data_IF_787711708002
#
_entry.id   IF_787711708002
#
_cell.length_a   1.000
_cell.length_b   1.000
_cell.length_c   1.000
_cell.angle_alpha   90.00
_cell.angle_beta   90.00
_cell.angle_gamma   90.00
#
_symmetry.space_group_name_H-M   'P 1'
#
loop_
_entity.id
_entity.type
_entity.pdbx_description
1 polymer ?
#
# COMPACT_ATOMS: atom_id res chain seq x y z
N UNK A 1 9.78 -27.59 -4.47
CA UNK A 1 9.63 -26.38 -4.66
C UNK A 1 11.11 -25.47 -3.95
N UNK A 2 11.85 -24.81 -4.51
CA UNK A 2 12.69 -23.81 -3.42
C UNK A 2 12.22 -22.44 -3.91
N UNK A 3 11.75 -21.61 -2.20
CA UNK A 3 11.60 -20.71 -2.28
C UNK A 3 12.58 -20.10 -1.72
N UNK A 4 13.00 -18.75 -1.99
CA UNK A 4 14.12 -17.44 -1.50
C UNK A 4 13.11 -16.44 -1.14
N UNK A 5 14.01 -15.72 -0.15
CA UNK A 5 12.85 -14.33 0.79
C UNK A 5 13.43 -13.43 -1.04
N UNK A 6 15.05 -12.88 -1.30
CA UNK A 6 15.56 -12.08 -1.80
C UNK A 6 16.13 -12.58 -2.50
N UNK A 7 16.05 -12.77 -4.19
CA UNK A 7 17.09 -12.85 -5.55
C UNK A 7 17.57 -12.24 -5.76
N UNK A 8 17.78 -10.71 -5.76
CA UNK A 8 18.81 -10.01 -5.78
C UNK A 8 18.71 -8.29 -5.26
N UNK A 9 19.65 -7.46 -5.33
CA UNK A 9 19.66 -6.33 -4.54
C UNK A 9 18.30 -5.91 -5.20
N UNK A 10 17.65 -5.29 -4.14
CA UNK A 10 16.93 -4.15 -4.55
C UNK A 10 15.71 -4.63 -5.50
N UNK A 11 15.16 -6.12 -5.18
CA UNK A 11 14.04 -7.08 -5.72
C UNK A 11 13.57 -6.54 -4.72
N UNK A 12 11.52 -7.02 -4.89
CA UNK A 12 10.75 -7.27 -4.29
C UNK A 12 10.90 -8.94 -3.90
N UNK A 13 10.62 -8.99 -2.51
CA UNK A 13 10.43 -10.69 -1.69
C UNK A 13 9.88 -11.31 -2.72
N UNK A 14 10.54 -12.49 -2.67
CA UNK A 14 9.92 -14.20 -3.50
C UNK A 14 9.65 -13.87 -5.11
N UNK A 15 9.94 -12.48 -5.42
CA UNK A 15 9.99 -12.29 -6.80
C UNK A 15 11.96 -12.75 -7.15
N UNK A 16 11.72 -13.63 -8.31
CA UNK A 16 13.11 -13.88 -9.11
C UNK A 16 12.74 -12.61 -10.39
N UNK A 17 14.36 -12.52 -10.56
CA UNK A 17 14.84 -11.37 -11.61
C UNK A 17 14.05 -11.52 -12.87
N UNK A 18 13.41 -11.01 -13.77
CA UNK A 18 12.17 -10.80 -14.53
C UNK A 18 11.34 -11.68 -14.64
N UNK A 19 10.88 -12.21 -13.19
CA UNK A 19 9.44 -12.51 -13.17
C UNK A 19 8.45 -11.54 -13.04
N UNK A 20 7.52 -11.81 -12.88
CA UNK A 20 5.77 -11.10 -12.73
C UNK A 20 5.25 -11.61 -11.66
N UNK A 21 5.98 -13.41 -11.23
CA UNK A 21 5.26 -13.77 -10.62
C UNK A 21 5.89 -14.24 -9.36
N UNK A 22 5.22 -14.60 -8.06
CA UNK A 22 4.83 -14.90 -7.32
C UNK A 22 5.43 -16.48 -7.33
N UNK A 23 6.94 -16.90 -6.61
CA UNK A 23 6.92 -18.54 -6.48
C UNK A 23 6.33 -18.89 -5.59
N UNK A 24 5.63 -18.49 -4.66
CA UNK A 24 4.63 -18.45 -3.71
C UNK A 24 3.09 -18.67 -4.68
N UNK A 25 2.12 -19.73 -4.51
CA UNK A 25 1.48 -20.00 -5.29
C UNK A 25 0.17 -18.64 -5.16
N UNK A 26 -0.21 -17.69 -6.14
CA UNK A 26 -1.56 -16.73 -5.84
C UNK A 26 -2.24 -17.13 -4.43
N UNK A 27 -2.60 -18.53 -4.25
CA UNK A 27 -3.74 -18.49 -2.98
C UNK A 27 -3.06 -18.26 -1.73
N UNK A 28 -1.58 -18.58 -1.89
CA UNK A 28 -0.82 -18.19 -0.70
C UNK A 28 -0.04 -17.06 -0.62
N UNK A 29 0.27 -16.26 -1.20
CA UNK A 29 1.24 -14.91 -1.78
C UNK A 29 1.38 -14.04 -0.97
N UNK A 30 0.14 -13.04 -0.97
CA UNK A 30 -0.17 -11.24 -0.85
C UNK A 30 -0.32 -11.74 1.06
N UNK A 31 -1.74 -12.38 0.91
CA UNK A 31 -2.48 -12.29 2.35
C UNK A 31 -1.80 -13.59 3.36
N UNK A 32 -0.40 -13.60 2.92
CA UNK A 32 0.17 -14.91 3.66
C UNK A 32 2.12 -13.88 4.07
N UNK A 33 2.11 -13.07 3.54
CA UNK A 33 3.94 -12.51 3.32
C UNK A 33 4.44 -12.49 4.51
N UNK A 34 3.77 -12.46 6.08
CA UNK A 34 4.61 -12.37 7.37
C UNK A 34 4.40 -14.33 8.08
N UNK A 35 3.17 -14.98 7.51
CA UNK A 35 3.63 -16.56 7.21
C UNK A 35 4.37 -16.92 6.57
N UNK A 36 4.45 -16.56 5.01
CA UNK A 36 5.70 -17.47 4.40
C UNK A 36 7.17 -16.50 4.99
N UNK A 37 7.33 -15.90 5.39
CA UNK A 37 8.35 -15.14 6.14
C UNK A 37 8.91 -15.83 7.35
N UNK A 38 7.86 -16.11 7.97
CA UNK A 38 7.69 -17.44 9.68
C UNK A 38 8.01 -18.35 8.90
N UNK A 39 7.40 -18.96 8.25
CA UNK A 39 7.93 -20.30 7.49
C UNK A 39 9.22 -20.27 6.52
N UNK A 40 9.94 -19.38 6.68
CA UNK A 40 10.94 -19.33 5.70
C UNK A 40 12.44 -18.68 7.14
N UNK A 41 11.54 -18.54 8.64
CA UNK A 41 12.60 -17.40 9.26
C UNK A 41 11.70 -17.82 10.31
N UNK A 42 11.45 -19.14 11.28
CA UNK A 42 10.64 -19.96 12.50
C UNK A 42 11.06 -18.83 13.99
N UNK A 43 12.52 -18.37 13.77
CA UNK A 43 13.27 -17.87 14.90
C UNK A 43 13.40 -16.03 14.80
N UNK A 44 12.54 -15.51 13.55
CA UNK A 44 12.15 -14.17 13.77
C UNK A 44 11.63 -13.53 14.80
N UNK A 45 12.33 -12.27 15.06
CA UNK A 45 11.89 -11.66 16.07
C UNK A 45 10.90 -10.26 15.82
N UNK A 46 10.36 -9.61 16.21
CA UNK A 46 9.79 -8.57 15.84
C UNK A 46 9.97 -7.83 15.04
N UNK A 47 11.32 -7.37 15.43
CA UNK A 47 12.61 -6.43 14.71
C UNK A 47 13.01 -6.60 13.42
N UNK A 48 12.48 -8.20 12.89
CA UNK A 48 12.67 -8.65 11.62
C UNK A 48 11.47 -8.35 10.75
N UNK A 49 10.39 -8.65 11.63
CA UNK A 49 9.39 -8.88 10.59
C UNK A 49 9.25 -7.17 10.37
N UNK A 50 8.97 -5.89 11.04
CA UNK A 50 9.34 -4.70 10.60
C UNK A 50 10.22 -4.37 9.85
N UNK A 51 11.62 -4.98 9.72
CA UNK A 51 12.30 -4.80 8.69
C UNK A 51 11.91 -4.87 7.59
N UNK A 52 11.15 -6.62 7.21
CA UNK A 52 10.05 -6.82 6.53
C UNK A 52 9.58 -6.15 5.96
N UNK A 53 8.52 -5.65 6.77
CA UNK A 53 7.57 -4.90 6.77
C UNK A 53 8.42 -3.37 5.68
N UNK A 54 9.26 -2.36 6.58
CA UNK A 54 9.74 -1.61 5.77
C UNK A 54 10.34 -1.90 4.46
N UNK A 55 11.08 -2.56 4.09
CA UNK A 55 11.94 -3.14 2.82
C UNK A 55 10.56 -3.39 1.75
N UNK A 56 9.70 -3.93 2.07
CA UNK A 56 8.17 -4.25 1.24
C UNK A 56 7.76 -2.86 1.15
N UNK A 57 7.33 -1.93 1.95
CA UNK A 57 6.73 -0.37 1.69
C UNK A 57 7.98 0.34 0.59
N UNK A 58 9.10 0.48 1.08
CA UNK A 58 10.13 0.76 0.32
C UNK A 58 10.15 0.13 -0.98
N UNK A 59 10.18 -0.68 -1.23
CA UNK A 59 10.29 -1.33 -2.70
C UNK A 59 9.56 -0.87 -3.40
N UNK A 60 7.85 -1.37 -3.22
CA UNK A 60 6.62 -0.74 -3.76
C UNK A 60 6.50 0.51 -4.06
N UNK A 61 6.81 1.31 -3.12
CA UNK A 61 6.73 2.85 -3.43
C UNK A 61 7.93 3.15 -4.35
N UNK A 62 7.45 3.69 -6.22
CA UNK A 62 8.52 3.75 -6.69
C UNK A 62 9.38 4.93 -6.18
N UNK A 63 10.16 5.45 -6.67
CA UNK A 63 11.11 6.79 -6.90
C UNK A 63 10.83 7.40 -8.49
N UNK A 64 11.65 8.80 -8.55
CA UNK A 64 11.86 9.37 -9.66
C UNK A 64 10.34 9.55 -10.46
N UNK A 65 9.91 10.73 -10.67
CA UNK A 65 8.11 11.20 -11.48
C UNK A 65 7.36 10.05 -11.51
N UNK A 66 7.60 9.11 -10.39
CA UNK A 66 6.02 8.05 -10.94
C UNK A 66 5.72 8.09 -8.87
N UNK A 67 4.28 8.53 -9.58
CA UNK A 67 3.70 8.17 -8.43
C UNK A 67 2.65 6.30 -8.68
N UNK A 68 2.69 6.10 -7.15
CA UNK A 68 1.93 5.05 -7.27
C UNK A 68 0.33 5.14 -7.00
N UNK A 69 -0.50 5.00 -6.81
CA UNK A 69 -1.77 5.06 -5.98
C UNK A 69 -1.77 3.96 -4.62
N UNK A 70 -2.66 4.71 -3.92
CA UNK A 70 -2.70 4.44 -2.34
C UNK A 70 -2.58 2.50 -1.93
N UNK A 71 -3.82 1.98 -3.15
CA UNK A 71 -4.06 0.61 -3.23
C UNK A 71 -2.68 -0.22 -3.31
N UNK A 72 -2.47 0.73 -4.39
CA UNK A 72 -1.08 -0.46 -5.15
C UNK A 72 0.55 -0.23 -4.32
N UNK A 73 -0.01 0.06 -3.12
CA UNK A 73 0.94 -0.26 -2.19
C UNK A 73 0.41 -0.64 -0.69
N UNK A 74 -0.13 -0.09 0.11
CA UNK A 74 -1.52 -0.32 1.22
C UNK A 74 -1.85 -1.78 0.82
N UNK A 75 -1.19 -2.84 0.84
CA UNK A 75 -1.88 -4.28 0.16
C UNK A 75 -2.47 -5.14 1.84
N UNK A 76 -3.46 -5.38 2.04
CA UNK A 76 -3.88 -5.79 2.68
C UNK A 76 -4.99 -6.69 2.77
N UNK A 77 -5.18 -7.60 3.59
CA UNK A 77 -4.06 -8.10 4.86
C UNK A 77 -2.65 -8.59 4.80
N UNK A 78 -2.09 -8.31 5.49
CA UNK A 78 -0.24 -9.10 5.17
C UNK A 78 -0.73 -10.42 5.56
N UNK A 79 -1.75 -10.93 6.27
CA UNK A 79 -1.47 -12.40 6.48
C UNK A 79 -2.95 -12.63 7.25
N UNK A 80 -2.99 -14.38 6.51
CA UNK A 80 -4.31 -14.63 6.42
C UNK A 80 -5.11 -14.68 8.29
N UNK A 81 -4.10 -15.06 8.94
CA UNK A 81 -4.50 -14.80 10.47
C UNK A 81 -4.74 -12.88 11.14
N UNK A 82 -4.57 -12.65 10.41
CA UNK A 82 -5.43 -10.98 10.68
C UNK A 82 -6.63 -10.87 10.84
N UNK A 83 -6.03 -10.60 12.26
CA UNK A 83 -8.34 -10.37 12.66
C UNK A 83 -8.59 -8.94 12.77
N UNK A 84 -7.90 -8.02 11.48
CA UNK A 84 -8.43 -6.79 10.75
C UNK A 84 -9.47 -7.28 9.96
N UNK A 85 -10.22 -8.16 9.46
CA UNK A 85 -10.97 -8.62 8.49
C UNK A 85 -12.18 -8.17 8.91
N UNK A 86 -12.63 -6.67 8.76
CA UNK A 86 -14.04 -6.02 8.99
C UNK A 86 -15.01 -6.58 7.24
N UNK A 87 -16.16 -5.90 8.02
CA UNK A 87 -17.05 -6.38 6.60
C UNK A 87 -16.71 -5.04 5.67
N UNK A 88 -15.66 -4.53 5.89
CA UNK A 88 -15.51 -3.35 4.73
C UNK A 88 -13.79 -3.31 5.20
N UNK A 89 -13.17 -4.64 5.31
CA UNK A 89 -11.58 -4.30 4.83
C UNK A 89 -11.43 -4.14 6.22
N UNK A 90 -9.71 -3.73 6.63
CA UNK A 90 -9.15 -3.47 7.39
C UNK A 90 -9.37 -2.56 8.59
N UNK A 91 -9.77 -3.04 9.78
CA UNK A 91 -10.31 -2.34 10.98
C UNK A 91 -8.88 -1.50 11.79
N UNK A 92 -8.41 -0.53 10.58
CA UNK A 92 -7.66 0.57 11.27
C UNK A 92 -8.01 1.41 12.58
N UNK A 93 -9.08 1.37 13.69
CA UNK A 93 -9.45 2.40 14.08
C UNK A 93 -9.66 1.39 15.91
N UNK A 94 -9.10 -0.14 15.66
CA UNK A 94 -9.14 -0.82 16.91
C UNK A 94 -7.86 -0.72 16.99
N UNK A 95 -8.10 -0.87 18.93
CA UNK A 95 -7.01 -1.32 19.37
C UNK A 95 -6.59 -2.34 19.44
N UNK A 96 -6.29 -3.43 18.45
CA UNK A 96 -5.96 -4.32 18.35
C UNK A 96 -4.41 -4.51 17.38
N UNK A 97 -3.38 -4.77 18.41
CA UNK A 97 -1.93 -4.69 17.71
C UNK A 97 -1.72 -5.85 16.78
N UNK A 98 -1.82 -5.02 15.30
CA UNK A 98 -1.77 -6.01 13.65
C UNK A 98 -0.49 -5.72 13.01
N UNK A 99 -0.25 -6.34 12.01
CA UNK A 99 0.81 -6.37 11.39
C UNK A 99 0.51 -5.25 10.48
N UNK A 100 -0.69 -4.75 10.12
CA UNK A 100 -1.15 -3.61 9.12
C UNK A 100 -1.14 -2.35 10.25
N UNK A 101 -1.60 -1.98 11.28
CA UNK A 101 -1.10 -1.29 12.25
C UNK A 101 0.75 -1.04 12.61
N UNK A 102 1.32 -2.08 12.37
CA UNK A 102 2.51 -1.97 12.35
C UNK A 102 3.18 -1.26 10.77
N UNK A 103 2.50 -1.39 9.76
CA UNK A 103 2.70 -0.89 8.60
C UNK A 103 2.25 0.51 8.35
N UNK A 104 1.17 0.70 8.77
CA UNK A 104 1.11 1.90 8.64
C UNK A 104 1.77 2.88 9.87
N UNK A 105 2.45 2.39 10.85
CA UNK A 105 2.86 3.02 11.85
C UNK A 105 4.45 3.36 11.18
N UNK A 106 4.95 2.35 10.16
CA UNK A 106 6.40 2.24 9.85
C UNK A 106 6.23 3.25 8.48
N UNK A 107 4.79 3.16 7.98
CA UNK A 107 4.47 4.16 6.33
C UNK A 107 4.49 5.70 7.09
N UNK A 108 3.77 5.97 8.66
CA UNK A 108 4.16 7.27 9.06
C UNK A 108 5.59 7.56 9.91
N UNK A 109 6.20 6.86 10.11
CA UNK A 109 7.60 7.04 10.51
C UNK A 109 8.35 7.48 8.91
N UNK A 110 8.32 7.17 7.90
CA UNK A 110 8.61 7.01 6.56
C UNK A 110 9.00 8.54 6.23
N UNK A 111 7.09 8.99 6.55
CA UNK A 111 6.86 10.84 5.85
C UNK A 111 7.21 11.75 6.90
N UNK A 112 7.17 11.31 8.21
CA UNK A 112 8.13 12.25 9.33
C UNK A 112 9.34 12.01 8.90
N UNK A 113 10.13 11.13 8.85
CA UNK A 113 11.80 11.27 8.62
C UNK A 113 12.02 12.10 7.18
N UNK A 114 11.04 12.37 6.53
CA UNK A 114 11.11 13.11 4.70
C UNK A 114 11.31 11.62 4.13
N UNK A 115 11.28 10.24 3.57
CA UNK A 115 11.70 9.48 3.13
C UNK A 115 9.92 8.98 2.37
N UNK A 116 9.22 9.56 2.13
CA UNK A 116 8.26 9.40 1.45
C UNK A 116 7.20 10.50 1.40
N UNK A 117 6.49 10.39 0.67
CA UNK A 117 5.57 11.75 0.53
C UNK A 117 4.06 11.44 0.04
N UNK A 118 3.06 11.96 0.17
CA UNK A 118 1.39 11.59 -0.29
C UNK A 118 1.36 12.86 -1.19
N UNK A 119 0.74 12.32 -2.46
CA UNK A 119 0.18 13.60 -3.39
C UNK A 119 -1.14 13.41 -3.27
N UNK A 120 -1.78 14.63 -4.21
CA UNK A 120 -3.08 14.87 -3.85
C UNK A 120 -2.78 15.73 -5.18
N UNK A 121 -3.79 15.08 -6.25
CA UNK A 121 -3.44 15.98 -7.79
C UNK A 121 -4.96 17.09 -7.42
N UNK A 122 -4.41 18.28 -7.64
CA UNK A 122 -5.51 19.11 -7.79
C UNK A 122 -6.13 20.01 -8.79
N UNK A 123 -7.41 19.71 -9.47
CA UNK A 123 -7.27 20.48 -10.38
C UNK A 123 -7.90 22.14 -10.06
N UNK A 124 -6.37 22.79 -10.57
CA UNK A 124 -6.89 24.42 -10.05
C UNK A 124 -7.13 25.04 -11.14
N UNK A 125 -7.23 24.66 -12.62
CA UNK A 125 -8.18 24.74 -13.54
C UNK A 125 -9.12 23.81 -14.57
N UNK A 126 -9.99 24.35 -15.23
CA UNK A 126 -10.13 23.14 -15.88
C UNK A 126 -9.42 23.05 -17.23
N UNK A 127 -9.02 21.34 -16.77
CA UNK A 127 -8.23 20.45 -17.24
C UNK A 127 -6.63 20.35 -16.84
N UNK A 128 -6.53 21.66 -15.95
CA UNK A 128 -5.42 21.85 -15.22
C UNK A 128 -4.96 21.42 -13.90
N UNK A 129 -3.93 20.46 -13.99
CA UNK A 129 -3.48 19.86 -12.77
C UNK A 129 -2.04 19.77 -11.84
N UNK A 130 -2.46 20.42 -10.78
CA UNK A 130 -1.18 20.02 -9.93
C UNK A 130 -0.56 19.30 -9.09
N UNK A 131 -0.01 18.91 -8.97
CA UNK A 131 0.66 17.71 -7.57
C UNK A 131 1.14 18.79 -6.34
N UNK A 132 0.40 18.13 -5.04
CA UNK A 132 -0.07 19.13 -3.71
C UNK A 132 0.70 18.00 -3.16
N UNK A 133 2.01 18.35 -2.38
CA UNK A 133 2.32 16.77 -1.49
C UNK A 133 1.75 17.61 -0.11
N UNK A 134 1.59 16.34 0.86
CA UNK A 134 1.27 16.30 2.11
C UNK A 134 2.12 16.98 2.89
N UNK A 135 3.24 16.79 2.54
CA UNK A 135 4.36 17.87 3.70
C UNK A 135 4.09 18.95 3.52
N UNK A 136 3.79 19.84 2.56
CA UNK A 136 3.81 21.29 2.05
C UNK A 136 2.18 21.35 2.97
N UNK A 137 1.40 20.99 2.96
CA UNK A 137 0.10 21.33 3.06
C UNK A 137 -0.67 22.05 4.76
N UNK A 138 0.28 21.28 5.71
CA UNK A 138 0.22 21.83 7.00
C UNK A 138 1.35 22.59 7.32
N UNK A 139 1.33 23.88 8.61
CA UNK A 139 2.29 24.40 9.11
C UNK A 139 3.44 23.32 9.54
N UNK A 140 3.60 22.18 9.55
CA UNK A 140 4.22 21.01 10.11
C UNK A 140 3.61 19.50 9.84
N UNK A 141 4.73 18.88 9.25
CA UNK A 141 4.52 17.34 8.87
C UNK A 141 3.67 16.25 10.00
N UNK A 142 4.02 16.66 11.49
CA UNK A 142 3.19 15.86 11.82
C UNK A 142 1.85 16.03 12.00
N UNK A 143 1.68 17.30 12.22
CA UNK A 143 -0.22 17.44 11.90
C UNK A 143 -0.62 17.55 10.23
N UNK A 144 0.51 17.16 9.35
CA UNK A 144 -0.20 16.72 8.16
C UNK A 144 -0.47 15.59 8.12
N UNK A 145 0.79 14.51 9.01
CA UNK A 145 0.50 13.35 9.16
C UNK A 145 -0.62 12.86 10.05
N UNK A 146 -0.73 13.83 10.92
CA UNK A 146 -2.12 13.19 11.95
C UNK A 146 -3.53 13.79 11.26
N UNK A 147 -3.31 14.13 10.22
CA UNK A 147 -4.83 14.62 9.87
C UNK A 147 -5.15 13.91 8.61
N UNK A 148 -3.88 13.77 7.69
CA UNK A 148 -4.00 12.45 6.44
C UNK A 148 -4.50 11.36 7.39
N UNK A 149 -3.87 10.68 8.57
CA UNK A 149 -4.01 9.23 9.01
C UNK A 149 -5.46 8.75 9.53
N UNK A 150 -5.68 10.28 10.41
CA UNK A 150 -7.50 10.14 10.86
C UNK A 150 -8.61 10.26 9.72
N UNK A 151 -8.15 11.23 8.99
CA UNK A 151 -9.22 11.02 7.74
C UNK A 151 -9.26 9.78 6.53
N UNK A 152 -8.13 9.66 6.37
CA UNK A 152 -7.62 8.40 5.16
C UNK A 152 -7.70 7.14 5.58
N UNK A 153 -7.00 6.95 7.07
CA UNK A 153 -7.58 5.22 7.55
C UNK A 153 -8.28 5.26 8.43
N UNK A 154 -8.16 5.66 9.41
CA UNK A 154 -9.09 6.33 10.30
C UNK A 154 -10.88 6.13 10.66
N UNK A 155 -10.90 7.20 9.26
CA UNK A 155 -12.56 7.29 8.43
C UNK A 155 -13.08 6.72 7.43
N UNK A 156 -12.07 5.66 6.65
CA UNK A 156 -11.96 4.49 6.31
C UNK A 156 -12.41 4.89 4.78
N UNK A 157 -11.56 6.68 4.29
CA UNK A 157 -11.92 6.48 2.98
C UNK A 157 -10.56 5.55 1.98
N UNK A 158 -9.46 5.06 2.67
CA UNK A 158 -9.01 4.29 2.05
C UNK A 158 -10.23 3.03 1.49
N UNK A 159 -10.80 2.47 2.55
CA UNK A 159 -11.94 1.48 2.42
C UNK A 159 -13.25 1.82 1.81
N UNK A 160 -13.36 3.01 0.83
CA UNK A 160 -14.12 3.34 0.29
C UNK A 160 -14.62 2.08 -0.82
N UNK A 161 -15.46 1.53 -0.99
CA UNK A 161 -16.55 1.13 -2.12
C UNK A 161 -17.15 2.08 -3.30
N UNK A 162 -17.26 1.04 -4.24
CA UNK A 162 -18.00 1.56 -5.91
C UNK A 162 -19.14 2.38 -5.23
N UNK A 163 -20.05 1.62 -3.88
CA UNK A 163 -21.61 1.54 -3.62
C UNK A 163 -21.36 3.11 -2.49
N UNK A 164 -20.17 3.57 -2.15
CA UNK A 164 -19.95 5.22 -1.14
C UNK A 164 -19.70 6.32 -1.78
N UNK A 165 -19.19 5.59 -3.23
CA UNK A 165 -18.62 6.80 -4.01
C UNK A 165 -19.74 8.15 -3.90
N UNK A 166 -19.37 9.31 -4.04
CA UNK A 166 -19.61 10.26 -3.85
C UNK A 166 -19.78 11.02 -5.53
N UNK A 167 -20.76 11.20 -6.31
CA UNK A 167 -20.68 11.12 -7.70
C UNK A 167 -21.32 13.23 -7.83
N UNK A 168 -20.35 14.20 -8.78
CA UNK A 168 -20.59 15.26 -8.84
C UNK A 168 -21.13 15.41 -10.05
N UNK A 169 -22.69 15.66 -9.90
CA UNK A 169 -23.17 16.32 -11.36
C UNK A 169 -23.73 17.45 -11.29
N UNK A 170 -23.63 18.64 -12.34
CA UNK A 170 -24.33 19.79 -12.45
C UNK A 170 -23.89 20.16 -10.98
N UNK A 171 -22.30 20.47 -10.42
CA UNK A 171 -22.11 21.35 -9.56
C UNK A 171 -22.46 20.65 -8.06
N UNK A 172 -23.59 19.58 -8.06
CA UNK A 172 -23.99 18.69 -6.61
C UNK A 172 -23.79 17.47 -6.33
N UNK A 173 -23.65 17.23 -5.22
CA UNK A 173 -23.29 16.07 -4.95
C UNK A 173 -24.46 15.00 -4.68
N UNK A 174 -24.24 13.41 -5.19
CA UNK A 174 -24.98 12.45 -4.99
C UNK A 174 -24.33 11.22 -4.77
N UNK A 175 -25.42 10.41 -3.90
CA UNK A 175 -25.20 9.05 -3.81
C UNK A 175 -24.71 8.34 -4.92
N UNK A 176 -24.38 7.13 -5.08
CA UNK A 176 -24.96 6.58 -6.39
C UNK A 176 -26.02 5.74 -6.63
N UNK A 177 -26.72 5.61 -5.78
CA UNK A 177 -28.05 5.48 -5.85
C UNK A 177 -28.88 6.63 -6.24
N UNK A 178 -28.86 7.67 -5.87
CA UNK A 178 -29.29 8.78 -6.51
C UNK A 178 -29.08 9.42 -7.34
N UNK A 179 -28.33 8.90 -7.80
CA UNK A 179 -27.43 9.98 -8.88
C UNK A 179 -28.11 9.86 -10.12
N UNK A 180 -28.84 10.85 -10.85
CA UNK A 180 -29.62 10.81 -11.92
C UNK A 180 -29.08 10.14 -13.32
N UNK A 181 -29.51 9.50 -14.28
CA UNK A 181 -29.07 8.46 -15.37
C UNK A 181 -29.10 8.37 -16.21
N UNK A 182 -28.38 8.27 -17.29
CA UNK A 182 -28.99 8.06 -18.48
C UNK A 182 -28.85 6.16 -19.23
N UNK A 183 -29.94 5.90 -20.05
CA UNK A 183 -29.36 5.09 -21.04
C UNK A 183 -28.37 4.89 -21.79
N UNK A 184 -27.20 4.01 -21.59
CA UNK A 184 -26.36 3.91 -22.51
C UNK A 184 -26.73 2.55 -23.76
N UNK A 185 -27.02 3.09 -24.70
CA UNK A 185 -27.66 2.09 -26.06
C UNK A 185 -26.69 0.91 -25.97
N UNK A 186 -25.16 1.43 -26.22
CA UNK A 186 -23.82 0.52 -26.64
C UNK A 186 -24.20 -0.29 -25.07
N UNK A 187 -23.80 -0.14 -24.23
CA UNK A 187 -23.34 -0.93 -22.89
C UNK A 187 -24.91 -1.67 -22.21
N UNK A 188 -25.71 -0.94 -22.75
CA UNK A 188 -27.37 -1.60 -22.61
C UNK A 188 -27.77 -1.45 -21.27
N UNK A 189 -27.33 -0.37 -20.43
CA UNK A 189 -27.55 -0.26 -18.89
C UNK A 189 -27.45 1.30 -19.09
N UNK A 190 -27.89 1.63 -17.81
CA UNK A 190 -28.48 2.87 -16.83
C UNK A 190 -27.04 3.04 -16.07
N UNK A 191 -26.45 4.56 -17.07
CA UNK A 191 -24.96 4.92 -16.73
C UNK A 191 -25.24 6.22 -15.40
N UNK A 192 -24.74 6.17 -14.53
CA UNK A 192 -24.75 7.59 -13.98
C UNK A 192 -24.21 8.52 -14.66
N UNK A 193 -24.96 9.86 -14.44
CA UNK A 193 -24.46 11.31 -15.24
C UNK A 193 -23.44 11.94 -14.78
N UNK A 194 -22.82 11.79 -13.37
CA UNK A 194 -22.36 12.36 -12.66
C UNK A 194 -20.73 11.71 -12.54
N UNK A 195 -19.52 12.12 -12.55
CA UNK A 195 -18.28 11.65 -12.40
C UNK A 195 -18.27 11.47 -10.91
N UNK A 196 -17.41 10.29 -10.78
CA UNK A 196 -16.32 9.62 -9.64
C UNK A 196 -15.37 10.28 -8.67
N UNK A 197 -15.71 10.81 -7.78
CA UNK A 197 -15.19 11.89 -6.60
C UNK A 197 -14.10 10.84 -6.41
N UNK A 198 -13.49 9.09 -6.19
CA UNK A 198 -12.97 8.35 -5.70
C UNK A 198 -11.90 7.98 -6.77
N UNK A 199 -12.65 8.26 -8.51
CA UNK A 199 -11.57 8.46 -9.08
C UNK A 199 -10.83 9.72 -10.10
N UNK A 200 -11.10 10.65 -9.28
CA UNK A 200 -11.17 11.92 -9.81
C UNK A 200 -10.16 12.28 -8.99
N UNK A 201 -9.45 13.87 -9.13
CA UNK A 201 -8.51 14.63 -8.56
C UNK A 201 -8.99 14.99 -7.28
N UNK A 202 -8.49 15.60 -6.10
CA UNK A 202 -8.67 15.74 -4.84
C UNK A 202 -8.09 16.34 -4.92
N UNK A 203 -8.79 17.01 -3.40
CA UNK A 203 -7.65 17.86 -2.83
C UNK A 203 -7.38 17.60 -0.93
N UNK A 204 -6.92 18.44 -0.61
CA UNK A 204 -6.35 17.66 1.24
C UNK A 204 -7.31 18.95 1.98
N UNK A 205 -8.33 19.60 1.78
CA UNK A 205 -9.42 20.14 1.85
C UNK A 205 -10.68 19.02 1.90
N UNK A 206 -10.38 18.39 1.24
CA UNK A 206 -12.30 17.57 0.63
C UNK A 206 -11.81 15.64 1.27
N UNK A 207 -11.41 15.72 2.56
CA UNK A 207 -11.19 14.20 3.29
C UNK A 207 -12.39 13.36 2.44
N UNK A 208 -13.97 13.73 2.16
CA UNK A 208 -14.97 13.37 2.02
C UNK A 208 -14.92 12.48 0.75
N UNK A 209 -13.65 13.55 -0.35
CA UNK A 209 -13.51 12.26 -1.62
C UNK A 209 -12.51 11.35 -1.42
N UNK A 210 -11.77 11.33 -0.69
CA UNK A 210 -10.78 10.55 -0.80
C UNK A 210 -11.03 9.13 -1.24
N UNK A 211 -10.13 8.23 -1.66
CA UNK A 211 -10.13 7.13 -1.82
C UNK A 211 -8.86 6.65 -2.04
N UNK A 212 -8.61 5.45 -2.18
CA UNK A 212 -7.36 4.12 -1.89
C UNK A 212 -6.59 4.53 -3.49
N UNK A 213 -7.51 5.55 -4.44
CA UNK A 213 -7.27 5.72 -5.71
C UNK A 213 -6.81 6.64 -6.45
N UNK A 214 -7.25 8.11 -5.57
CA UNK A 214 -7.18 9.47 -5.91
C UNK A 214 -6.03 9.99 -4.65
N UNK A 215 -5.40 9.17 -3.82
CA UNK A 215 -3.88 10.24 -3.44
C UNK A 215 -3.17 8.68 -3.41
N UNK A 216 -2.09 9.73 -3.86
CA UNK A 216 -0.97 9.18 -4.15
C UNK A 216 0.34 9.07 -3.33
N UNK A 217 1.50 8.19 -3.51
CA UNK A 217 2.33 8.04 -2.82
C UNK A 217 3.58 7.93 -3.86
N UNK A 218 4.75 8.40 -3.02
CA UNK A 218 6.22 8.22 -3.47
C UNK A 218 7.47 8.64 -2.71
N UNK A 219 8.26 7.78 -3.29
CA UNK A 219 9.48 7.84 -2.26
C UNK A 219 10.30 9.41 -2.93
N UNK A 220 10.60 10.47 -1.66
CA UNK A 220 11.58 11.47 -1.83
C UNK A 220 13.46 11.21 -2.38
N UNK A 221 13.50 12.29 -2.98
CA UNK A 221 15.41 11.94 -2.72
C UNK A 221 15.54 11.27 -2.08
N UNK A 222 15.61 12.14 -0.77
CA UNK A 222 15.84 11.18 0.54
C UNK A 222 15.72 9.63 0.75
N UNK A 223 14.57 9.68 0.48
CA UNK A 223 14.01 8.30 0.93
C UNK A 223 14.73 7.17 -0.60
N UNK A 224 14.88 7.59 -1.64
CA UNK A 224 15.39 7.21 -2.80
C UNK A 224 17.24 6.78 -2.33
N UNK A 225 17.61 7.25 -1.41
CA UNK A 225 18.62 7.50 -1.68
C UNK A 225 18.78 6.50 0.00
N UNK A 226 17.83 6.31 0.60
CA UNK A 226 18.10 5.33 2.34
C UNK A 226 17.69 4.06 1.40
N UNK A 227 16.77 3.77 0.85
CA UNK A 227 16.45 2.53 0.43
C UNK A 227 18.01 2.32 -0.15
N UNK A 228 18.17 3.12 -1.58
CA UNK A 228 19.28 2.66 -1.88
C UNK A 228 20.75 2.27 -1.30
N UNK A 229 20.91 3.11 -0.38
CA UNK A 229 22.24 2.91 -0.10
C UNK A 229 22.19 2.29 1.38
N UNK A 230 21.38 2.29 1.96
CA UNK A 230 21.38 1.48 3.57
C UNK A 230 19.91 0.28 3.80
N UNK A 231 18.97 0.90 3.15
CA UNK A 231 18.11 -0.29 3.76
C UNK A 231 18.42 -1.77 2.70
N UNK A 232 18.05 -1.78 1.41
CA UNK A 232 18.27 -2.59 0.01
C UNK A 232 19.50 -3.37 0.34
N UNK A 233 20.42 -2.59 0.34
CA UNK A 233 21.74 -3.73 1.02
C UNK A 233 22.02 -4.33 2.26
N UNK A 234 21.20 -3.92 3.00
CA UNK A 234 21.33 -4.06 4.56
C UNK A 234 20.13 -5.46 4.19
N UNK A 235 19.47 -5.41 3.93
CA UNK A 235 18.35 -6.46 3.72
C UNK A 235 18.47 -7.48 2.87
N UNK A 236 19.61 -7.45 1.70
CA UNK A 236 19.92 -7.97 0.80
C UNK A 236 21.16 -8.94 1.58
N UNK A 237 21.92 -8.35 2.04
CA UNK A 237 22.77 -9.16 2.64
C UNK A 237 22.45 -9.87 3.91
N UNK A 238 21.78 -9.43 4.50
CA UNK A 238 20.89 -10.45 5.97
C UNK A 238 20.02 -11.67 5.48
N UNK A 239 19.57 -11.14 3.93
CA UNK A 239 18.64 -12.77 3.59
C UNK A 239 19.02 -13.20 2.21
N UNK A 240 20.07 -12.81 1.69
CA UNK A 240 20.39 -13.42 0.39
C UNK A 240 20.87 -15.16 0.00
N UNK A 241 20.94 -15.50 1.53
CA UNK A 241 21.58 -16.94 1.57
C UNK A 241 20.50 -17.65 2.32
N UNK A 242 19.11 -17.20 2.48
CA UNK A 242 18.01 -17.81 3.02
C UNK A 242 16.97 -18.59 2.12
N UNK A 243 17.01 -19.80 1.82
CA UNK A 243 16.30 -20.37 1.10
C UNK A 243 15.17 -21.40 1.79
N UNK A 244 14.00 -22.04 1.47
CA UNK A 244 13.37 -23.01 1.53
C UNK A 244 13.08 -24.49 0.86
N UNK A 245 13.48 -25.26 1.23
CA UNK A 245 12.78 -26.54 0.16
C UNK A 245 11.65 -26.93 0.92
N UNK A 246 10.79 -26.50 0.11
CA UNK A 246 9.16 -27.31 0.19
C UNK A 246 8.64 -28.03 -0.68
N UNK A 247 7.42 -28.83 0.12
CA UNK A 247 6.59 -30.33 -0.96
C UNK A 247 5.61 -29.59 -1.46
N UNK A 248 5.13 -30.33 -2.56
CA UNK A 248 3.55 -29.98 -3.32
C UNK A 248 2.63 -29.26 -2.49
N UNK A 249 2.20 -29.63 -0.98
CA UNK A 249 1.71 -28.98 -0.35
C UNK A 249 2.27 -27.91 0.91
N UNK A 250 3.14 -27.14 0.53
CA UNK A 250 3.63 -26.15 1.32
C UNK A 250 4.39 -26.57 2.62
N UNK A 251 5.11 -28.06 2.71
CA UNK A 251 5.70 -28.50 3.98
C UNK A 251 7.03 -27.93 3.46
N UNK A 252 7.89 -27.48 4.81
CA UNK A 252 9.00 -27.48 4.82
C UNK A 252 9.80 -29.00 4.65
N UNK A 253 10.37 -29.09 3.76
CA UNK A 253 11.47 -30.09 3.64
C UNK A 253 12.63 -29.93 4.05
N UNK A 254 13.25 -28.71 3.95
CA UNK A 254 14.62 -28.70 4.76
C UNK A 254 14.83 -27.54 4.43
N UNK A 255 15.92 -26.37 5.29
CA UNK A 255 16.78 -25.32 5.25
C UNK A 255 17.71 -25.12 4.41
N UNK A 256 18.02 -24.17 3.66
CA UNK A 256 19.34 -23.87 2.88
C UNK A 256 19.74 -22.91 3.39
N UNK A 257 21.28 -22.41 3.74
CA UNK A 257 21.57 -21.37 3.91
C UNK A 257 21.73 -20.68 5.51
N UNK A 258 22.09 -19.89 5.50
CA UNK A 258 21.93 -18.99 7.24
C UNK A 258 21.38 -17.71 7.06
N UNK A 259 21.38 -17.06 7.95
CA UNK A 259 21.05 -15.44 7.98
C UNK A 259 21.99 -15.05 8.42
N UNK A 260 22.63 -13.79 7.67
CA UNK A 260 24.34 -12.90 8.08
C UNK A 260 23.67 -11.83 8.89
N UNK A 261 24.43 -12.21 10.24
CA UNK A 261 24.49 -11.14 11.60
C UNK A 261 25.15 -10.28 11.38
#
# INVERSE_FOLDING_TARGET
MKVKLIYGLGYQVFMEKDSYEFKVSYEEGWENLINVFLKLYPQAKKTNILELLEYVLMCMICSENRLRECDEILWFPLSKDSKGYGKNGVCFNEPIPSFESEYISILGELFLAGYVDFVAEEEIKEKEYKDVYLSEYKANKYEAWKYFRDNYFYKYAFQKFDDEDILIYNGKEYSVQDCPRYYNKKEKMKIPCGYSTMYSPTSWDTPKHWSQYNIWVTRTQKGTKYFNEILSPRFYNKYKDLEVEIDSQGNVIRWIGQINR
#
